data_IF_904377903524
#
_entry.id   IF_904377903524
#
_cell.length_a   1.000
_cell.length_b   1.000
_cell.length_c   1.000
_cell.angle_alpha   90.00
_cell.angle_beta   90.00
_cell.angle_gamma   90.00
#
_symmetry.space_group_name_H-M   'P 1'
#
loop_
_entity.id
_entity.type
_entity.pdbx_description
1 polymer ?
#
# COMPACT_ATOMS: atom_id res chain seq x y z
N UNK A 1 -8.31 13.21 -4.95
CA UNK A 1 -7.35 13.67 -6.47
C UNK A 1 -7.45 11.98 -7.26
N UNK A 2 -7.49 12.01 -8.44
CA UNK A 2 -7.56 11.16 -9.16
C UNK A 2 -6.93 10.01 -8.97
N UNK A 3 -5.66 10.35 -9.09
CA UNK A 3 -4.11 9.43 -9.56
C UNK A 3 -3.01 10.20 -8.92
N UNK A 4 -2.26 10.02 -8.03
CA UNK A 4 -0.71 10.09 -7.93
C UNK A 4 0.05 8.55 -8.23
N UNK A 5 0.95 8.89 -9.41
CA UNK A 5 1.51 8.08 -9.43
C UNK A 5 3.42 8.64 -9.38
N UNK A 6 4.08 7.88 -8.76
CA UNK A 6 5.16 8.47 -8.42
C UNK A 6 6.69 7.29 -8.55
N UNK A 7 7.16 7.54 -9.58
CA UNK A 7 8.22 6.62 -9.89
C UNK A 7 10.11 6.90 -9.79
N UNK A 8 10.43 5.95 -9.24
CA UNK A 8 12.23 6.30 -9.10
C UNK A 8 12.52 7.31 -7.67
N UNK A 9 13.40 8.09 -8.00
CA UNK A 9 13.30 9.45 -7.27
C UNK A 9 12.11 10.10 -7.08
N UNK A 10 11.25 10.26 -7.75
CA UNK A 10 9.55 10.97 -7.74
C UNK A 10 9.22 10.34 -6.30
N UNK A 11 9.10 9.05 -5.95
CA UNK A 11 9.04 8.65 -4.75
C UNK A 11 9.13 9.41 -3.41
N UNK A 12 10.60 9.92 -3.51
CA UNK A 12 10.93 10.94 -2.66
C UNK A 12 10.32 12.03 -2.24
N UNK A 13 9.09 12.61 -3.12
CA UNK A 13 8.22 13.88 -2.83
C UNK A 13 6.80 13.23 -2.23
N UNK A 14 6.85 11.97 -1.76
CA UNK A 14 5.78 11.56 -1.21
C UNK A 14 5.76 12.34 0.29
N UNK A 15 6.19 12.14 0.91
CA UNK A 15 6.68 13.24 2.36
C UNK A 15 6.26 14.71 2.52
N UNK A 16 6.26 15.31 1.21
CA UNK A 16 6.84 16.74 0.82
C UNK A 16 5.38 16.99 0.23
N UNK A 17 4.44 16.25 -0.09
CA UNK A 17 3.35 16.56 -0.27
C UNK A 17 2.31 16.57 0.80
N UNK A 18 2.66 16.56 1.70
CA UNK A 18 1.97 16.89 3.41
C UNK A 18 0.63 16.26 3.40
N UNK A 19 0.64 15.11 2.82
CA UNK A 19 -0.99 14.68 2.68
C UNK A 19 -1.27 14.45 4.63
N UNK A 20 -2.80 14.84 4.44
CA UNK A 20 -3.03 14.51 5.73
C UNK A 20 -4.38 13.30 5.83
N UNK A 21 -5.02 13.18 6.98
CA UNK A 21 -5.73 12.05 7.42
C UNK A 21 -7.33 12.19 6.46
N UNK A 22 -7.57 13.54 5.96
CA UNK A 22 -8.87 14.09 4.88
C UNK A 22 -8.63 13.48 3.47
N UNK A 23 -7.59 13.47 3.37
CA UNK A 23 -7.43 13.49 1.96
C UNK A 23 -7.83 12.48 1.16
N UNK A 24 -8.51 12.26 0.10
CA UNK A 24 -9.03 11.45 -0.48
C UNK A 24 -8.30 10.88 -2.04
N UNK A 25 -7.84 10.03 -2.29
CA UNK A 25 -6.74 9.36 -3.24
C UNK A 25 -7.78 8.26 -3.87
N UNK A 26 -7.95 8.40 -5.36
CA UNK A 26 -8.79 7.21 -5.99
C UNK A 26 -7.71 6.03 -6.38
N UNK A 27 -6.50 6.50 -6.62
CA UNK A 27 -5.16 5.49 -6.55
C UNK A 27 -4.02 6.22 -6.97
N UNK A 28 -3.19 5.54 -5.72
CA UNK A 28 -2.01 5.50 -5.11
C UNK A 28 -0.92 4.82 -5.86
N UNK A 29 -0.05 4.86 -6.55
CA UNK A 29 1.01 3.99 -7.49
C UNK A 29 2.19 4.53 -6.91
N UNK A 30 3.37 3.79 -6.03
CA UNK A 30 4.59 3.91 -6.27
C UNK A 30 5.45 2.53 -6.87
N UNK A 31 6.88 3.06 -7.27
CA UNK A 31 7.43 1.83 -8.11
C UNK A 31 8.62 2.62 -7.98
N UNK A 32 10.03 1.73 -7.36
CA UNK A 32 11.01 2.09 -7.71
C UNK A 32 12.28 1.17 -7.91
N UNK A 33 12.62 1.05 -8.83
CA UNK A 33 13.47 -0.19 -9.38
C UNK A 33 15.00 -0.51 -8.48
N UNK A 34 15.66 0.27 -7.99
CA UNK A 34 16.28 0.45 -6.76
C UNK A 34 15.92 1.15 -5.65
N UNK A 35 17.04 0.43 -4.60
CA UNK A 35 16.69 1.19 -2.93
C UNK A 35 17.37 2.55 -3.64
N UNK A 36 17.70 3.40 -4.03
CA UNK A 36 18.81 4.25 -3.97
C UNK A 36 17.87 5.82 -4.69
N UNK A 37 16.21 5.23 -4.84
CA UNK A 37 15.74 5.54 -5.29
C UNK A 37 14.54 6.34 -3.93
N UNK A 38 14.93 5.47 -2.68
CA UNK A 38 13.78 5.31 -2.08
C UNK A 38 15.09 5.58 -0.07
N UNK A 39 15.51 6.35 -0.32
CA UNK A 39 16.97 6.33 0.86
C UNK A 39 16.17 6.97 1.90
N UNK A 40 15.43 7.36 1.97
CA UNK A 40 14.95 8.46 2.76
C UNK A 40 13.69 8.31 3.70
N UNK A 41 12.78 7.62 3.38
CA UNK A 41 11.52 7.64 3.78
C UNK A 41 11.37 5.96 4.41
N UNK A 42 12.53 4.84 4.22
CA UNK A 42 12.63 3.91 5.05
C UNK A 42 13.27 4.12 6.22
N UNK A 43 13.98 5.42 6.30
CA UNK A 43 14.27 5.62 7.74
C UNK A 43 13.11 6.54 8.58
N UNK A 44 12.06 6.57 8.08
CA UNK A 44 11.07 7.21 8.75
C UNK A 44 10.49 6.44 9.89
N UNK A 45 9.65 6.48 10.77
CA UNK A 45 9.34 5.75 11.87
C UNK A 45 8.14 5.11 11.48
N UNK A 46 7.75 3.98 11.72
CA UNK A 46 6.52 2.98 11.29
C UNK A 46 5.72 3.42 11.50
N UNK A 47 4.11 4.13 10.42
CA UNK A 47 3.32 4.36 10.74
C UNK A 47 3.19 6.18 11.04
N UNK A 48 4.01 6.57 10.33
CA UNK A 48 4.48 7.95 10.37
C UNK A 48 4.05 8.87 8.92
N UNK A 49 4.13 8.23 7.81
CA UNK A 49 3.55 9.03 6.74
C UNK A 49 2.08 9.15 6.37
N UNK A 50 1.41 9.55 6.63
CA UNK A 50 -0.13 9.70 6.45
C UNK A 50 -0.51 10.14 5.12
N UNK A 51 -0.98 9.26 4.27
CA UNK A 51 -1.45 9.10 2.52
C UNK A 51 -3.28 9.80 2.99
N UNK A 52 -3.87 9.86 3.67
CA UNK A 52 -5.29 9.67 3.74
C UNK A 52 -5.84 8.43 3.78
N UNK A 53 -6.98 8.67 3.23
CA UNK A 53 -8.29 7.75 2.79
C UNK A 53 -7.23 7.20 1.19
N UNK A 54 -7.28 6.09 0.47
CA UNK A 54 -6.93 5.68 -0.76
C UNK A 54 -7.67 4.38 -1.05
N UNK A 55 -8.47 4.67 -2.42
CA UNK A 55 -9.31 3.33 -2.83
C UNK A 55 -8.38 2.19 -3.15
N UNK A 56 -7.00 2.75 -4.28
CA UNK A 56 -6.00 1.60 -5.03
C UNK A 56 -4.95 2.15 -4.61
N UNK A 57 -4.39 1.08 -3.85
CA UNK A 57 -3.00 1.16 -3.47
C UNK A 57 -1.69 0.22 -3.79
N UNK A 58 -1.42 0.45 -5.06
CA UNK A 58 -0.45 -0.23 -5.46
C UNK A 58 1.29 0.14 -5.45
N UNK A 59 2.20 -0.57 -4.77
CA UNK A 59 3.51 -0.64 -4.38
C UNK A 59 3.99 -2.02 -5.73
N UNK A 60 5.41 -1.51 -6.04
CA UNK A 60 6.06 -2.06 -7.07
C UNK A 60 7.44 -1.78 -6.77
N UNK A 61 7.80 -3.43 -6.68
CA UNK A 61 9.64 -3.42 -6.72
C UNK A 61 10.32 -2.71 -5.32
N UNK A 62 10.63 -1.90 -4.94
CA UNK A 62 11.67 -1.79 -3.44
C UNK A 62 10.77 -0.32 -2.96
N UNK A 63 9.50 0.41 -3.53
CA UNK A 63 8.87 0.93 -2.85
C UNK A 63 7.54 -0.54 -1.48
N UNK A 64 8.05 -1.65 -2.05
CA UNK A 64 6.88 -1.86 -0.92
C UNK A 64 7.95 -1.99 0.64
N UNK A 65 8.97 -1.99 0.55
CA UNK A 65 10.15 -1.04 1.81
C UNK A 65 9.78 -0.11 2.25
N UNK A 66 8.31 0.64 1.64
CA UNK A 66 7.79 2.43 2.12
C UNK A 66 6.16 1.47 3.03
N UNK A 67 5.79 0.16 2.79
CA UNK A 67 4.61 -0.53 3.43
C UNK A 67 4.51 0.03 5.05
N UNK A 68 5.95 -0.11 5.95
CA UNK A 68 5.37 0.02 7.39
C UNK A 68 5.36 1.45 7.22
N UNK A 69 6.32 2.34 6.76
CA UNK A 69 5.96 3.53 6.94
C UNK A 69 4.65 4.18 6.65
N UNK A 70 3.70 3.55 5.76
CA UNK A 70 2.60 4.30 5.27
C UNK A 70 1.58 4.26 6.51
N UNK A 71 0.91 5.21 6.78
CA UNK A 71 -0.54 5.37 7.67
C UNK A 71 -1.68 5.84 7.21
N UNK A 72 -2.26 4.45 7.12
CA UNK A 72 -3.41 4.39 6.30
C UNK A 72 -4.34 3.95 7.42
N UNK A 73 -5.57 5.33 7.22
CA UNK A 73 -6.61 5.51 7.91
C UNK A 73 -7.28 4.30 7.94
N UNK A 74 -7.96 3.93 9.67
CA UNK A 74 -8.82 2.83 10.19
C UNK A 74 -9.91 2.62 9.66
N UNK A 75 -10.67 3.27 8.99
CA UNK A 75 -11.92 3.78 8.41
C UNK A 75 -11.81 3.23 7.02
N UNK A 76 -10.31 3.26 6.45
CA UNK A 76 -10.18 3.49 4.98
C UNK A 76 -10.64 1.84 4.35
N UNK A 77 -11.40 1.96 3.23
CA UNK A 77 -11.63 0.86 2.72
C UNK A 77 -11.22 0.80 1.10
N UNK A 78 -10.21 0.13 0.89
CA UNK A 78 -10.03 -0.18 -0.52
C UNK A 78 -10.35 -1.02 -1.31
N UNK A 79 -10.40 -0.55 -2.20
CA UNK A 79 -10.96 -1.63 -3.64
C UNK A 79 -10.26 -2.51 -4.22
N UNK A 80 -8.93 -1.73 -4.13
CA UNK A 80 -7.97 -2.77 -4.39
C UNK A 80 -6.10 -2.79 -3.79
N UNK A 81 -5.98 -3.62 -3.28
CA UNK A 81 -3.97 -3.59 -2.75
C UNK A 81 -3.63 -4.54 -3.33
N UNK A 82 -2.22 -3.51 -3.98
CA UNK A 82 -1.69 -4.62 -5.39
C UNK A 82 0.47 -4.35 -4.44
N UNK A 83 0.93 -5.18 -4.54
CA UNK A 83 2.30 -5.46 -4.42
C UNK A 83 2.72 -6.30 -5.56
N UNK A 84 3.89 -6.15 -6.20
CA UNK A 84 4.13 -6.17 -6.93
C UNK A 84 6.15 -6.60 -6.66
N UNK A 85 6.63 -7.22 -6.67
CA UNK A 85 7.69 -7.56 -6.29
C UNK A 85 8.99 -8.55 -7.15
N UNK A 86 9.53 -7.87 -7.84
CA UNK A 86 9.95 -8.72 -9.25
C UNK A 86 11.46 -9.59 -8.39
N UNK A 87 11.93 -8.79 -7.89
CA UNK A 87 13.40 -9.38 -7.19
C UNK A 87 12.50 -10.04 -5.76
N UNK A 88 13.28 -10.86 -4.94
CA UNK A 88 13.28 -10.96 -3.68
C UNK A 88 14.26 -10.33 -2.60
N UNK A 89 14.86 -9.27 -3.23
CA UNK A 89 15.52 -8.34 -2.01
C UNK A 89 14.67 -7.11 -1.79
N UNK A 90 13.24 -7.35 -2.68
CA UNK A 90 12.56 -6.12 -2.67
C UNK A 90 11.55 -6.48 -1.35
N UNK A 91 11.68 -7.51 -0.51
CA UNK A 91 10.96 -7.63 0.35
C UNK A 91 11.65 -8.51 1.61
N UNK A 92 13.02 -7.99 1.71
CA UNK A 92 13.76 -8.82 2.74
C UNK A 92 13.68 -8.31 4.15
N UNK A 93 13.68 -6.49 4.44
CA UNK A 93 13.09 -6.04 5.44
C UNK A 93 11.39 -6.52 5.99
N UNK A 94 10.61 -6.74 4.50
CA UNK A 94 9.30 -7.08 5.23
C UNK A 94 9.37 -8.15 5.76
N UNK A 95 10.01 -9.65 5.38
CA UNK A 95 10.23 -11.24 5.69
C UNK A 95 10.41 -10.83 7.09
N UNK A 96 11.66 -10.50 7.62
CA UNK A 96 11.85 -10.01 9.21
C UNK A 96 10.90 -9.70 10.08
N UNK A 97 9.99 -9.06 9.51
CA UNK A 97 8.57 -8.43 10.34
C UNK A 97 7.88 -9.65 11.37
N UNK A 98 7.21 -9.57 12.30
CA UNK A 98 6.21 -10.00 12.63
C UNK A 98 5.07 -10.64 11.82
N UNK A 99 4.51 -11.77 12.16
CA UNK A 99 3.52 -12.07 11.39
C UNK A 99 2.21 -10.98 11.94
N UNK A 100 1.31 -10.45 10.75
CA UNK A 100 0.16 -9.33 10.90
C UNK A 100 0.86 -7.91 11.83
N UNK A 101 2.11 -7.73 11.32
CA UNK A 101 2.27 -6.47 11.83
C UNK A 101 2.57 -5.58 11.31
N UNK A 102 1.63 -5.55 9.60
CA UNK A 102 1.92 -4.45 9.09
C UNK A 102 0.08 -3.89 8.47
N UNK A 103 -0.48 -3.08 9.12
CA UNK A 103 -1.97 -2.56 9.03
C UNK A 103 -2.28 -2.55 7.82
N UNK A 104 -3.10 -3.27 7.17
CA UNK A 104 -3.38 -2.29 5.43
C UNK A 104 -4.95 -2.02 6.13
N UNK A 105 -5.79 -2.51 7.21
CA UNK A 105 -6.92 -2.02 7.01
C UNK A 105 -8.35 -3.41 6.43
N UNK A 106 -9.40 -2.42 5.90
CA UNK A 106 -10.37 -3.19 4.97
C UNK A 106 -10.25 -3.16 3.95
N UNK A 107 -9.77 -4.00 2.96
CA UNK A 107 -9.83 -4.45 1.57
C UNK A 107 -10.40 -5.30 0.80
N UNK A 108 -11.14 -4.93 -0.33
CA UNK A 108 -11.88 -6.39 -1.00
C UNK A 108 -11.15 -7.05 -1.98
N UNK A 109 -10.14 -6.34 -2.78
CA UNK A 109 -8.94 -7.83 -3.73
C UNK A 109 -7.85 -6.90 -3.33
N UNK A 110 -6.79 -8.12 -3.33
CA UNK A 110 -5.75 -8.39 -2.62
C UNK A 110 -5.10 -8.78 -4.07
N UNK A 111 -3.86 -8.05 -4.52
CA UNK A 111 -2.95 -9.28 -6.01
C UNK A 111 -1.84 -8.83 -4.78
N UNK A 112 -1.06 -9.92 -4.98
CA UNK A 112 0.45 -10.03 -4.67
C UNK A 112 0.84 -10.99 -5.48
N UNK A 113 1.73 -10.55 -6.48
CA UNK A 113 2.75 -11.19 -7.34
C UNK A 113 4.12 -11.33 -7.10
N UNK A 114 4.53 -12.30 -7.88
CA UNK A 114 6.10 -12.91 -7.78
C UNK A 114 6.15 -13.21 -6.07
N UNK A 115 7.64 -12.54 -5.76
CA UNK A 115 8.06 -12.77 -4.29
C UNK A 115 6.81 -11.87 -3.32
N UNK A 116 6.43 -10.66 -3.86
CA UNK A 116 5.51 -10.08 -2.47
C UNK A 116 4.24 -11.08 -1.98
N UNK A 117 4.42 -12.50 -2.92
CA UNK A 117 3.00 -13.91 -2.20
C UNK A 117 4.06 -14.03 -0.88
N UNK A 118 5.26 -14.13 -0.33
CA UNK A 118 6.25 -14.33 0.22
C UNK A 118 6.11 -13.84 1.78
N UNK A 119 5.13 -12.49 1.84
CA UNK A 119 5.11 -11.73 2.31
C UNK A 119 4.01 -11.10 3.12
N UNK A 120 3.01 -12.19 2.39
CA UNK A 120 1.50 -12.17 2.95
C UNK A 120 1.08 -12.77 4.05
N UNK A 121 1.70 -13.32 5.19
CA UNK A 121 1.96 -13.53 6.48
C UNK A 121 1.94 -12.48 7.18
N UNK A 122 2.18 -11.38 6.36
CA UNK A 122 3.21 -10.07 7.49
C UNK A 122 1.86 -9.28 7.73
N UNK A 123 0.89 -9.11 6.54
CA UNK A 123 0.28 -8.24 6.57
C UNK A 123 -0.73 -8.74 6.97
N UNK A 124 -1.52 -7.61 7.81
CA UNK A 124 -3.01 -7.26 8.93
C UNK A 124 -4.07 -6.78 8.18
N UNK A 125 -4.78 -7.46 7.88
CA UNK A 125 -5.82 -6.86 6.54
C UNK A 125 -7.06 -7.71 6.94
N UNK A 126 -8.33 -6.77 6.74
CA UNK A 126 -9.80 -7.18 6.62
C UNK A 126 -10.05 -7.65 5.03
N UNK A 127 -10.49 -8.85 4.56
CA UNK A 127 -10.79 -9.00 3.35
C UNK A 127 -12.34 -9.00 3.53
N UNK A 128 -13.73 -7.98 2.78
CA UNK A 128 -14.56 -7.60 2.88
C UNK A 128 -15.39 -7.81 1.69
N UNK A 129 -16.35 -8.60 1.33
CA UNK A 129 -17.34 -8.69 0.00
C UNK A 129 -17.36 -7.20 -0.87
N UNK A 130 -16.87 -7.33 -2.35
CA UNK A 130 -17.08 -6.48 -3.40
C UNK A 130 -18.95 -6.57 -2.89
N UNK A 131 -19.54 -5.25 -2.98
CA UNK A 131 -20.65 -4.58 -2.61
C UNK A 131 -21.64 -5.69 -3.22
N UNK A 132 -22.21 -6.36 -2.93
CA UNK A 132 -23.69 -6.60 -3.20
C UNK A 132 -24.51 -5.61 -3.76
N UNK A 133 -24.89 -5.66 -5.38
CA UNK A 133 -25.37 -5.13 -6.14
C UNK A 133 -27.09 -5.79 -5.63
N UNK A 134 -27.85 -4.40 -5.44
CA UNK A 134 -29.43 -5.07 -5.26
C UNK A 134 -29.64 -5.81 -6.35
N UNK A 135 -29.62 -7.33 -5.96
CA UNK A 135 -30.55 -7.92 -6.66
C UNK A 135 -31.93 -7.26 -6.26
N UNK A 136 -32.70 -6.04 -6.99
CA UNK A 136 -34.21 -5.77 -6.79
C UNK A 136 -34.86 -7.32 -7.80
N UNK A 137 -34.81 -7.70 -6.94
CA UNK A 137 -35.63 -9.50 -7.53
C UNK A 137 -37.64 -8.96 -7.30
N UNK A 138 -37.89 -8.01 -7.87
CA UNK A 138 -39.18 -7.56 -8.43
C UNK A 138 -40.17 -8.89 -8.64
N UNK A 139 -41.01 -9.11 -8.30
CA UNK A 139 -42.30 -10.31 -8.60
C UNK A 139 -42.48 -11.05 -7.70
#
# INVERSE_FOLDING_TARGET
MKRLELENHAVEILPKLKLHEENVIEELVLCADNTRYITEIPKMDNNSLWIGKVKVLKLGNYTIGILPKLRIHEENVMEKFVLDAYWAECIVEILEMENKSLRVGRVRKIKLTRHAKDIKSKLDFTEIAPDGQEVIGSG
#
